data_IF_628864182762
#
_entry.id   IF_628864182762
#
_cell.length_a   1.000
_cell.length_b   1.000
_cell.length_c   1.000
_cell.angle_alpha   90.00
_cell.angle_beta   90.00
_cell.angle_gamma   90.00
#
_symmetry.space_group_name_H-M   'P 1'
#
loop_
_entity.id
_entity.type
_entity.pdbx_description
1 polymer ?
#
# COMPACT_ATOMS: atom_id res chain seq x y z
N UNK A 1 -21.86 19.37 3.22
CA UNK A 1 -20.20 19.40 3.11
C UNK A 1 -20.57 21.39 3.44
N UNK A 2 -19.34 21.54 4.47
CA UNK A 2 -19.68 22.85 5.46
C UNK A 2 -19.38 23.97 4.29
N UNK A 3 -20.25 25.34 3.90
CA UNK A 3 -20.19 25.98 2.91
C UNK A 3 -18.94 27.00 2.82
N UNK A 4 -18.04 26.93 3.30
CA UNK A 4 -16.83 27.52 3.23
C UNK A 4 -15.70 26.90 2.42
N UNK A 5 -15.74 25.27 2.35
CA UNK A 5 -15.47 24.47 1.48
C UNK A 5 -14.82 24.76 -0.24
N UNK A 6 -16.09 25.33 -1.18
CA UNK A 6 -15.88 25.68 -2.66
C UNK A 6 -14.76 26.78 -2.13
N UNK A 7 -15.15 27.96 -1.64
CA UNK A 7 -14.33 29.25 -1.92
C UNK A 7 -13.27 29.16 -1.49
N UNK A 8 -12.92 28.21 -0.12
CA UNK A 8 -11.37 28.32 0.01
C UNK A 8 -10.58 27.16 -1.17
N UNK A 9 -11.09 26.32 -1.53
CA UNK A 9 -10.83 25.47 -2.89
C UNK A 9 -10.28 26.45 -4.07
N UNK A 10 -11.43 27.66 -4.51
CA UNK A 10 -11.25 28.32 -5.26
C UNK A 10 -10.35 29.43 -5.47
N UNK A 11 -10.29 29.53 -4.14
CA UNK A 11 -9.68 31.04 -3.67
C UNK A 11 -7.86 30.25 -3.52
N UNK A 12 -7.38 29.05 -2.91
CA UNK A 12 -6.41 28.40 -3.32
C UNK A 12 -5.88 28.51 -4.62
N UNK A 13 -7.05 27.67 -5.11
CA UNK A 13 -6.63 27.61 -7.10
C UNK A 13 -6.39 28.61 -7.72
N UNK A 14 -6.76 29.90 -7.94
CA UNK A 14 -6.83 30.92 -8.20
C UNK A 14 -5.35 31.47 -7.79
N UNK A 15 -5.23 31.66 -6.80
CA UNK A 15 -3.91 32.38 -6.22
C UNK A 15 -2.95 31.69 -5.78
N UNK A 16 -2.62 30.16 -6.06
CA UNK A 16 -1.29 29.46 -5.79
C UNK A 16 -1.47 28.83 -4.73
N UNK A 17 -1.93 29.29 -3.64
CA UNK A 17 -2.07 29.26 -1.74
C UNK A 17 -1.83 27.07 -1.46
N UNK A 18 -1.24 27.13 -0.67
CA UNK A 18 -2.01 25.98 -0.25
C UNK A 18 -3.24 26.04 0.62
N UNK A 19 -4.02 25.08 0.67
CA UNK A 19 -5.63 24.16 1.32
C UNK A 19 -5.25 24.79 2.64
N UNK A 20 -6.29 25.50 3.59
CA UNK A 20 -6.68 25.08 4.45
C UNK A 20 -6.65 23.88 5.15
N UNK A 21 -5.98 23.94 6.67
CA UNK A 21 -5.95 22.74 7.74
C UNK A 21 -6.88 22.19 7.77
N UNK A 22 -8.18 23.23 7.73
CA UNK A 22 -9.26 22.85 7.58
C UNK A 22 -10.64 21.55 6.88
N UNK A 23 -9.33 21.73 5.89
CA UNK A 23 -9.58 20.50 4.67
C UNK A 23 -9.23 19.30 4.98
N UNK A 24 -7.90 19.21 5.53
CA UNK A 24 -6.72 18.68 5.98
C UNK A 24 -7.45 17.72 7.15
N UNK A 25 -8.23 18.60 7.89
CA UNK A 25 -8.84 17.46 8.93
C UNK A 25 -10.35 16.94 8.28
N UNK A 26 -10.68 18.16 7.84
CA UNK A 26 -12.05 16.47 7.24
C UNK A 26 -12.37 15.56 6.09
N UNK A 27 -10.95 15.61 5.59
CA UNK A 27 -9.94 14.85 4.41
C UNK A 27 -9.87 13.11 5.02
N UNK A 28 -8.72 13.85 6.72
CA UNK A 28 -8.54 12.62 7.16
C UNK A 28 -9.34 11.87 7.88
N UNK A 29 -10.41 12.73 8.54
CA UNK A 29 -11.82 12.50 9.42
C UNK A 29 -12.66 11.07 8.48
N UNK A 30 -12.36 11.90 7.07
CA UNK A 30 -13.30 11.21 6.74
C UNK A 30 -12.63 9.70 5.75
N UNK A 31 -11.33 9.51 6.11
CA UNK A 31 -10.82 8.58 5.77
C UNK A 31 -10.88 7.20 6.73
N UNK A 32 -10.70 8.01 8.15
CA UNK A 32 -11.18 7.37 9.31
C UNK A 32 -12.51 6.27 9.33
N UNK A 33 -13.77 7.15 8.95
CA UNK A 33 -15.11 7.06 8.85
C UNK A 33 -15.38 5.87 7.78
N UNK A 34 -14.30 5.78 6.25
CA UNK A 34 -14.28 4.93 5.34
C UNK A 34 -13.86 3.51 6.21
N UNK A 35 -13.06 3.54 6.80
CA UNK A 35 -12.14 2.62 7.00
C UNK A 35 -10.94 2.62 6.45
N UNK A 36 -10.20 3.50 5.82
CA UNK A 36 -9.31 3.57 4.90
C UNK A 36 -9.71 4.70 3.83
N UNK A 37 -8.03 4.83 3.09
CA UNK A 37 -8.41 6.14 2.12
C UNK A 37 -9.10 4.58 0.75
N UNK A 38 -10.51 4.28 0.55
CA UNK A 38 -10.73 3.34 -0.47
C UNK A 38 -12.17 4.09 -0.40
N UNK A 39 -13.11 4.25 -1.59
CA UNK A 39 -14.10 4.83 -1.71
C UNK A 39 -14.68 3.68 -2.41
N UNK A 40 -16.34 3.37 -2.55
CA UNK A 40 -17.00 2.42 -2.83
C UNK A 40 -17.47 3.28 -4.23
N UNK A 41 -17.66 2.39 -5.44
CA UNK A 41 -18.49 3.70 -6.60
C UNK A 41 -19.14 1.94 -7.15
N UNK A 42 -20.17 1.94 -7.53
CA UNK A 42 -20.97 0.81 -8.48
C UNK A 42 -20.23 -0.42 -7.45
N UNK A 43 -19.88 -0.92 -6.38
CA UNK A 43 -19.91 -1.84 -5.26
C UNK A 43 -18.58 -2.57 -5.51
N UNK A 44 -18.24 -1.21 -6.45
CA UNK A 44 -16.62 -2.10 -6.24
C UNK A 44 -15.85 -0.88 -5.30
N UNK A 45 -14.87 -1.28 -4.40
CA UNK A 45 -13.78 -0.63 -3.00
C UNK A 45 -13.00 -0.39 -4.25
N UNK A 46 -12.30 0.61 -4.64
CA UNK A 46 -11.20 0.89 -5.00
C UNK A 46 -10.57 1.98 -4.43
N UNK A 47 -8.95 2.62 -4.36
CA UNK A 47 -8.46 3.90 -3.84
C UNK A 47 -9.14 4.74 -4.21
N UNK A 48 -9.69 5.89 -2.87
CA UNK A 48 -10.27 7.20 -3.06
C UNK A 48 -8.94 8.26 -3.80
N UNK A 49 -8.27 7.99 -5.22
CA UNK A 49 -7.72 8.95 -5.54
C UNK A 49 -8.09 10.76 -5.45
N UNK A 50 -9.11 11.33 -4.93
CA UNK A 50 -9.39 12.11 -4.78
C UNK A 50 -9.55 12.97 -3.43
N UNK A 51 -9.65 11.95 -2.41
CA UNK A 51 -9.29 12.16 -0.91
C UNK A 51 -7.68 11.97 -0.85
N UNK A 52 -6.94 11.22 -0.81
CA UNK A 52 -5.17 11.41 -1.14
C UNK A 52 -4.77 12.70 -2.01
N UNK A 53 -5.38 12.95 -3.36
CA UNK A 53 -4.47 14.25 -3.69
C UNK A 53 -4.76 15.62 -3.12
N UNK A 54 -6.42 15.63 -2.22
CA UNK A 54 -6.74 16.34 -1.86
C UNK A 54 -6.09 16.33 -0.11
N UNK A 55 -5.65 15.44 0.14
CA UNK A 55 -4.70 15.21 1.79
C UNK A 55 -2.90 15.92 1.16
N UNK A 56 -2.88 15.47 0.09
CA UNK A 56 -1.19 16.41 -0.64
C UNK A 56 -1.50 17.30 -0.97
N UNK A 57 -2.28 17.76 -1.73
CA UNK A 57 -2.53 19.48 -1.82
C UNK A 57 -2.41 20.19 -0.47
N UNK A 58 -2.81 19.15 0.39
CA UNK A 58 -3.13 20.63 2.08
C UNK A 58 -1.83 19.90 2.68
N UNK A 59 -1.04 19.34 2.72
CA UNK A 59 0.24 18.55 3.07
C UNK A 59 1.76 19.70 2.36
N UNK A 60 1.26 20.22 0.78
CA UNK A 60 2.10 20.87 0.05
C UNK A 60 1.95 22.00 0.91
N UNK A 61 3.52 22.91 0.65
CA UNK A 61 3.47 24.00 1.56
C UNK A 61 3.58 24.77 0.17
N UNK A 62 3.21 26.03 0.33
CA UNK A 62 3.37 27.45 -0.72
C UNK A 62 4.45 27.57 -1.71
N UNK A 63 5.50 27.35 -0.99
CA UNK A 63 6.41 27.42 -1.51
C UNK A 63 7.12 26.01 -2.94
N UNK A 64 6.24 25.61 -2.84
CA UNK A 64 6.15 23.67 -3.12
C UNK A 64 7.00 24.22 -4.76
N UNK A 65 8.11 23.14 -4.98
CA UNK A 65 8.73 22.32 -6.14
C UNK A 65 8.34 21.21 -6.69
N UNK A 66 7.89 20.76 -7.80
CA UNK A 66 7.32 19.57 -8.35
C UNK A 66 8.20 18.89 -8.42
N UNK A 67 9.44 19.52 -9.10
CA UNK A 67 10.91 18.34 -9.10
C UNK A 67 11.36 17.94 -7.76
N UNK A 68 10.91 18.59 -6.57
CA UNK A 68 11.72 18.24 -5.18
C UNK A 68 10.39 17.38 -4.43
N UNK A 69 9.68 17.23 -5.12
CA UNK A 69 8.35 16.65 -3.82
C UNK A 69 8.57 15.41 -3.06
N UNK A 70 8.64 15.70 -2.14
CA UNK A 70 8.95 13.94 -1.07
C UNK A 70 8.18 13.64 -0.98
N UNK A 71 6.56 13.64 -1.31
CA UNK A 71 5.29 12.88 -1.47
C UNK A 71 4.92 13.04 -3.11
N UNK A 72 5.85 12.29 -3.60
CA UNK A 72 5.60 12.52 -5.45
C UNK A 72 5.38 11.01 -5.55
N UNK A 73 6.10 9.98 -4.86
CA UNK A 73 6.09 8.83 -4.75
C UNK A 73 6.07 8.04 -3.70
N UNK A 74 6.81 6.53 -3.39
CA UNK A 74 7.38 5.97 -2.36
C UNK A 74 8.67 6.94 -1.89
N UNK A 75 8.51 7.28 -0.92
CA UNK A 75 9.93 7.67 -0.21
C UNK A 75 9.98 6.58 1.23
N UNK A 76 11.49 5.90 0.83
CA UNK A 76 11.39 4.97 1.76
C UNK A 76 12.56 5.34 2.93
N UNK A 77 12.69 7.09 2.81
CA UNK A 77 13.79 7.50 3.92
C UNK A 77 13.27 8.75 4.26
N UNK A 78 11.94 8.81 4.20
CA UNK A 78 11.00 9.75 5.04
C UNK A 78 11.69 10.27 6.35
N UNK A 79 11.28 10.95 6.98
CA UNK A 79 12.06 11.23 8.26
C UNK A 79 10.78 11.32 8.64
N UNK A 80 9.36 10.80 8.81
CA UNK A 80 8.31 11.35 9.11
C UNK A 80 7.67 9.62 9.72
N UNK A 81 7.68 9.52 10.82
CA UNK A 81 7.08 8.23 11.51
C UNK A 81 6.02 7.63 11.32
N UNK A 82 5.20 9.04 11.09
CA UNK A 82 3.58 8.48 10.59
C UNK A 82 3.69 8.11 9.06
N UNK A 83 4.09 8.39 8.37
CA UNK A 83 4.51 8.30 7.15
C UNK A 83 4.96 6.53 6.73
N UNK A 84 5.92 5.88 7.77
CA UNK A 84 6.26 4.90 7.71
C UNK A 84 4.90 3.84 9.14
N UNK A 85 4.22 4.45 9.67
CA UNK A 85 3.73 3.74 10.14
C UNK A 85 2.10 3.50 9.33
N UNK A 86 2.19 4.81 7.55
CA UNK A 86 1.20 3.96 7.05
C UNK A 86 1.90 3.06 6.15
N UNK A 87 2.92 2.72 5.73
CA UNK A 87 3.89 2.01 5.09
C UNK A 87 3.79 0.30 5.72
N UNK A 88 3.69 1.04 6.85
CA UNK A 88 3.90 -0.55 7.83
C UNK A 88 2.30 -1.38 7.66
N UNK A 89 1.25 -0.32 7.52
CA UNK A 89 -0.32 -1.10 7.40
C UNK A 89 -0.57 -1.50 6.50
N UNK A 90 0.22 -1.16 5.19
CA UNK A 90 -0.12 -1.85 3.75
C UNK A 90 1.04 -3.16 3.65
N UNK A 91 1.88 -2.80 4.40
CA UNK A 91 2.83 -4.23 4.22
C UNK A 91 2.00 -5.54 5.24
N UNK A 92 1.33 -4.85 6.38
CA UNK A 92 0.85 -6.27 6.93
C UNK A 92 -0.45 -6.57 6.34
N UNK A 93 -1.32 -5.66 5.34
CA UNK A 93 -2.02 -5.91 4.55
C UNK A 93 -1.60 -7.09 3.65
N UNK A 94 -0.35 -6.44 2.88
CA UNK A 94 -0.11 -7.77 1.61
C UNK A 94 0.57 -8.89 2.49
N UNK A 95 1.03 -8.61 3.77
CA UNK A 95 1.16 -10.05 4.66
C UNK A 95 0.11 -10.97 4.78
N UNK A 96 -1.18 -10.38 4.64
CA UNK A 96 -2.38 -11.35 5.11
C UNK A 96 -2.73 -11.24 4.02
N UNK A 97 -2.92 -10.99 2.94
CA UNK A 97 -3.15 -11.09 1.82
C UNK A 97 -2.71 -12.23 1.18
N UNK A 98 -1.16 -12.57 1.07
CA UNK A 98 -0.02 -13.28 0.98
C UNK A 98 -0.80 -14.38 1.17
N UNK A 99 -0.81 -14.56 2.94
CA UNK A 99 -1.31 -15.78 3.77
C UNK A 99 -2.38 -16.64 3.28
N UNK A 100 -3.51 -15.21 2.71
CA UNK A 100 -4.89 -15.92 2.75
C UNK A 100 -4.80 -16.55 1.39
N UNK A 101 -4.02 -16.21 0.62
CA UNK A 101 -3.93 -17.10 -1.15
C UNK A 101 -3.28 -18.24 -0.90
N UNK A 102 -2.06 -18.21 0.14
CA UNK A 102 -1.72 -19.88 0.42
C UNK A 102 -2.51 -20.60 0.76
N UNK A 103 -3.79 -20.92 1.55
CA UNK A 103 -4.59 -21.33 2.64
C UNK A 103 -5.38 -21.23 1.86
N UNK A 104 -5.46 -20.86 -0.11
CA UNK A 104 -6.54 -21.02 -0.65
C UNK A 104 -8.05 -20.47 -0.27
N UNK A 105 -7.87 -19.23 0.70
CA UNK A 105 -9.07 -18.85 1.58
C UNK A 105 -9.57 -17.35 0.89
N UNK A 106 -11.05 -17.61 1.26
CA UNK A 106 -10.92 -15.97 0.77
C UNK A 106 -11.09 -14.88 2.37
N UNK A 107 -10.53 -13.76 1.77
CA UNK A 107 -10.18 -13.13 3.35
C UNK A 107 -11.63 -11.80 3.12
N UNK A 108 -12.49 -12.34 4.35
CA UNK A 108 -13.61 -11.65 4.85
C UNK A 108 -13.23 -10.17 4.70
N UNK A 109 -12.56 -9.78 5.46
CA UNK A 109 -12.09 -8.46 6.09
C UNK A 109 -10.61 -8.36 6.19
N UNK A 110 -9.89 -7.69 5.46
CA UNK A 110 -8.58 -6.63 5.87
C UNK A 110 -8.24 -6.52 7.23
N UNK A 111 -7.22 -6.30 7.36
CA UNK A 111 -6.42 -5.48 8.33
C UNK A 111 -6.75 -3.79 8.24
N UNK A 112 -6.66 -3.41 7.10
CA UNK A 112 -7.60 -2.12 7.20
C UNK A 112 -8.86 -2.07 7.15
N UNK A 113 -9.45 -2.84 6.94
CA UNK A 113 -10.38 -2.70 7.12
C UNK A 113 -11.14 -2.81 8.77
N UNK A 114 -10.63 -3.16 9.40
CA UNK A 114 -10.96 -3.66 11.24
C UNK A 114 -9.80 -2.62 11.30
N UNK A 115 -8.66 -1.94 10.95
CA UNK A 115 -8.00 -1.59 12.24
C UNK A 115 -7.42 0.24 11.93
N UNK A 116 -7.69 0.42 10.42
CA UNK A 116 -7.18 1.85 9.86
C UNK A 116 -7.41 2.96 11.07
N UNK A 117 -9.14 2.87 11.45
CA UNK A 117 -9.47 3.82 12.49
C UNK A 117 -8.18 4.23 13.53
N UNK A 118 -8.21 3.15 14.42
CA UNK A 118 -6.86 2.91 15.20
C UNK A 118 -5.82 2.96 14.94
N UNK A 119 -5.42 2.18 13.95
CA UNK A 119 -3.81 2.95 13.56
C UNK A 119 -3.61 3.64 12.88
N UNK A 120 -4.60 4.93 12.29
CA UNK A 120 -4.46 5.99 11.97
C UNK A 120 -4.57 7.29 13.09
N UNK A 121 -4.37 6.87 13.78
CA UNK A 121 -5.23 7.75 15.29
C UNK A 121 -4.01 7.74 16.66
N UNK A 122 -3.67 6.32 16.87
CA UNK A 122 -2.85 5.93 17.76
C UNK A 122 -2.00 4.57 17.44
N UNK A 123 -1.04 5.02 16.72
CA UNK A 123 -0.06 3.43 16.43
C UNK A 123 0.20 2.89 17.39
N UNK A 124 0.73 3.42 18.64
CA UNK A 124 1.55 3.24 19.60
C UNK A 124 1.17 2.06 20.02
N UNK A 125 -0.06 1.91 20.47
CA UNK A 125 -1.18 0.71 20.90
C UNK A 125 -1.69 -0.52 19.97
N UNK A 126 -1.62 0.17 19.03
CA UNK A 126 -2.72 -0.60 17.62
C UNK A 126 -2.03 -1.70 17.07
N UNK A 127 -0.68 -0.99 16.76
CA UNK A 127 0.25 -1.81 16.06
C UNK A 127 0.75 -3.55 16.66
N UNK A 128 1.06 -3.31 17.82
CA UNK A 128 1.54 -4.60 18.57
C UNK A 128 0.93 -5.71 17.86
N UNK A 129 -0.23 -5.61 18.29
CA UNK A 129 -1.40 -7.31 18.30
C UNK A 129 -0.69 -7.89 16.77
N UNK A 130 -1.11 -6.88 15.55
CA UNK A 130 -0.84 -7.47 14.30
C UNK A 130 0.14 -7.16 13.81
N UNK A 131 1.61 -7.11 14.87
CA UNK A 131 2.83 -7.63 14.36
C UNK A 131 2.98 -8.77 14.74
N UNK A 132 2.49 -9.30 15.66
CA UNK A 132 2.71 -10.77 16.60
C UNK A 132 2.15 -11.60 15.42
N UNK A 133 0.61 -11.30 15.08
CA UNK A 133 -0.13 -12.32 13.98
C UNK A 133 0.38 -11.96 12.53
N UNK A 134 1.31 -11.16 12.36
CA UNK A 134 1.66 -11.02 10.64
C UNK A 134 3.46 -11.81 10.91
N UNK A 135 3.73 -11.66 12.26
CA UNK A 135 5.29 -12.69 12.30
C UNK A 135 4.75 -14.12 12.63
N UNK A 136 4.18 -14.27 13.47
CA UNK A 136 4.34 -15.77 13.83
C UNK A 136 3.30 -16.34 13.46
N UNK A 137 1.99 -16.32 12.46
CA UNK A 137 0.93 -17.04 11.75
C UNK A 137 1.36 -16.71 10.61
N UNK A 138 1.23 -15.19 9.76
CA UNK A 138 1.36 -15.28 8.63
C UNK A 138 2.51 -15.38 7.89
N UNK A 139 3.45 -15.06 8.57
CA UNK A 139 5.58 -15.30 7.78
C UNK A 139 5.31 -16.71 8.12
N UNK A 140 5.10 -16.98 9.05
CA UNK A 140 5.21 -18.44 9.45
C UNK A 140 5.11 -19.67 8.51
N UNK A 141 3.44 -19.47 8.37
CA UNK A 141 2.64 -20.33 7.17
C UNK A 141 3.79 -19.97 5.86
N UNK A 142 4.40 -19.05 5.37
CA UNK A 142 4.81 -18.73 4.04
C UNK A 142 6.03 -19.15 4.30
N UNK A 143 6.52 -18.86 5.35
CA UNK A 143 8.03 -19.79 5.45
C UNK A 143 7.98 -21.40 5.35
N UNK A 144 7.37 -21.71 5.55
CA UNK A 144 7.34 -23.22 5.94
C UNK A 144 6.73 -24.11 4.57
N UNK A 145 6.27 -23.33 3.35
CA UNK A 145 5.75 -23.94 2.00
C UNK A 145 6.89 -23.44 1.08
N UNK A 146 7.55 -24.37 0.70
CA UNK A 146 8.74 -23.90 -0.33
C UNK A 146 8.32 -23.35 -1.76
N UNK A 147 6.91 -23.39 -2.04
CA UNK A 147 6.51 -22.56 -2.93
C UNK A 147 6.10 -21.03 -2.62
N UNK A 148 6.46 -20.77 -1.75
CA UNK A 148 6.28 -19.21 -0.98
C UNK A 148 7.55 -19.01 -0.18
N UNK A 149 8.62 -19.38 -0.88
CA UNK A 149 9.87 -18.97 -0.03
C UNK A 149 10.04 -17.49 -0.23
N UNK A 150 10.32 -17.30 -1.63
CA UNK A 150 10.32 -15.67 -2.44
C UNK A 150 9.38 -15.09 -1.49
N UNK A 151 8.17 -15.36 -1.77
CA UNK A 151 7.60 -14.09 -1.04
C UNK A 151 7.65 -14.01 0.05
N UNK A 152 7.89 -15.23 1.18
CA UNK A 152 8.35 -14.82 2.63
C UNK A 152 9.78 -13.93 2.93
N UNK A 153 10.57 -14.25 2.07
CA UNK A 153 11.36 -13.56 1.79
C UNK A 153 11.58 -11.86 1.72
N UNK A 154 11.00 -11.13 0.39
CA UNK A 154 10.56 -10.48 0.24
C UNK A 154 9.33 -9.34 1.20
N UNK A 155 8.37 -10.34 1.71
CA UNK A 155 7.79 -9.66 2.69
C UNK A 155 8.24 -9.15 3.92
N UNK A 156 9.24 -10.39 4.59
CA UNK A 156 10.12 -10.15 5.60
C UNK A 156 11.01 -9.07 5.41
N UNK A 157 11.82 -9.20 4.78
CA UNK A 157 12.84 -8.04 4.15
C UNK A 157 12.14 -6.48 4.15
N UNK A 158 10.27 -6.24 3.48
CA UNK A 158 9.83 -5.02 3.55
C UNK A 158 9.72 -4.66 4.63
N UNK A 159 8.74 -5.47 5.65
CA UNK A 159 8.71 -5.50 6.84
C UNK A 159 9.68 -5.22 8.15
N UNK A 160 10.82 -5.45 7.93
CA UNK A 160 11.96 -5.49 8.54
C UNK A 160 12.65 -3.58 7.85
N UNK A 161 12.62 -3.00 6.89
CA UNK A 161 13.14 -2.63 6.33
C UNK A 161 12.43 -1.16 6.87
N UNK A 162 10.95 -1.45 6.99
CA UNK A 162 9.97 -0.49 7.46
C UNK A 162 10.47 0.01 9.21
N UNK A 163 10.39 -1.11 9.67
CA UNK A 163 10.66 -1.15 10.88
C UNK A 163 11.80 -0.18 11.71
N UNK A 164 12.65 -0.79 11.13
CA UNK A 164 14.34 -0.23 11.22
C UNK A 164 13.85 1.38 10.36
N UNK A 165 12.86 2.09 10.32
CA UNK A 165 12.81 3.28 10.34
C UNK A 165 12.56 3.94 11.26
N UNK A 166 11.17 2.79 11.81
CA UNK A 166 10.07 3.13 13.31
C UNK A 166 11.02 2.36 14.38
N UNK A 167 12.01 3.12 14.98
CA UNK A 167 12.53 2.54 16.24
C UNK A 167 11.45 2.94 17.54
N UNK A 168 10.61 3.84 16.78
CA UNK A 168 9.54 3.88 18.31
C UNK A 168 8.21 4.55 17.48
N UNK A 169 6.96 3.87 18.15
CA UNK A 169 6.10 4.24 17.75
C UNK A 169 5.20 5.06 18.42
N UNK A 170 5.00 6.33 17.48
CA UNK A 170 4.32 7.29 17.83
C UNK A 170 3.16 7.22 18.61
N UNK A 171 2.54 7.92 20.11
CA UNK A 171 1.20 7.36 20.80
C UNK A 171 0.04 7.87 20.03
N UNK A 172 0.18 8.85 19.41
CA UNK A 172 -0.74 9.32 18.58
C UNK A 172 -0.73 10.31 17.57
N UNK A 173 -1.45 10.14 16.38
CA UNK A 173 -1.13 11.40 15.32
C UNK A 173 -2.27 12.15 15.33
N UNK A 174 -1.63 13.63 14.96
CA UNK A 174 -2.38 14.75 14.71
C UNK A 174 -2.88 14.73 13.56
N UNK A 175 -3.99 16.01 12.78
CA UNK A 175 -4.53 15.28 11.82
C UNK A 175 -3.32 15.73 10.19
N UNK A 176 -2.21 16.65 10.44
CA UNK A 176 -0.90 16.26 9.27
C UNK A 176 -0.62 14.81 9.22
N UNK A 177 0.09 14.03 10.66
CA UNK A 177 0.82 13.15 10.71
C UNK A 177 -0.48 12.11 10.18
N UNK A 178 -1.84 11.95 10.64
CA UNK A 178 -3.23 10.96 9.91
C UNK A 178 -3.17 11.57 8.60
N UNK A 179 -2.59 12.77 7.84
CA UNK A 179 -2.46 12.78 6.49
C UNK A 179 -1.41 12.08 6.25
N UNK A 180 0.07 12.18 6.16
CA UNK A 180 1.37 11.60 6.47
C UNK A 180 0.95 9.95 6.36
N UNK A 181 0.18 9.18 7.17
CA UNK A 181 -0.09 7.96 7.35
C UNK A 181 -0.70 8.05 6.22
N UNK A 182 -2.23 8.42 6.14
CA UNK A 182 -2.67 7.77 4.68
C UNK A 182 -1.45 7.99 3.15
N UNK A 183 -1.00 8.57 3.06
CA UNK A 183 0.25 8.96 1.63
C UNK A 183 0.59 8.07 2.21
N UNK A 184 1.46 7.74 3.03
CA UNK A 184 2.81 6.45 2.65
C UNK A 184 2.26 5.08 2.91
N UNK A 185 0.21 4.94 3.74
CA UNK A 185 -0.10 3.93 2.85
C UNK A 185 -0.64 3.31 1.35
N UNK A 186 -1.19 5.03 1.05
CA UNK A 186 -1.33 4.60 -0.79
C UNK A 186 0.53 4.02 -1.30
N UNK A 187 1.58 5.18 -1.44
CA UNK A 187 2.05 5.34 -2.15
C UNK A 187 3.00 3.42 -1.88
N UNK A 188 3.01 2.49 -0.24
CA UNK A 188 3.38 1.57 0.08
C UNK A 188 2.92 0.34 -1.26
N UNK A 189 1.33 0.74 -1.06
CA UNK A 189 0.55 -0.08 -1.62
C UNK A 189 0.71 -0.09 -3.32
N UNK A 190 0.42 1.30 -3.75
CA UNK A 190 0.75 1.46 -5.11
C UNK A 190 1.79 1.01 -5.91
N UNK A 191 3.25 0.85 -4.84
CA UNK A 191 4.45 0.11 -5.60
C UNK A 191 4.54 -1.52 -5.44
N UNK A 192 3.79 -1.98 -4.37
CA UNK A 192 3.52 -3.42 -4.59
C UNK A 192 2.42 -4.08 -5.36
N UNK A 193 1.56 -3.46 -5.75
CA UNK A 193 0.60 -3.69 -6.81
C UNK A 193 1.65 -3.45 -7.82
N UNK A 194 2.09 -2.28 -8.43
CA UNK A 194 3.13 -2.18 -9.76
C UNK A 194 4.00 -3.17 -9.96
N UNK A 195 4.69 -3.55 -8.88
CA UNK A 195 5.82 -4.29 -8.51
C UNK A 195 5.38 -5.99 -8.71
N UNK A 196 4.18 -6.33 -8.46
CA UNK A 196 2.96 -7.70 -8.73
C UNK A 196 2.96 -7.62 -10.09
N UNK A 197 2.71 -6.56 -10.69
CA UNK A 197 2.20 -6.26 -12.23
C UNK A 197 3.51 -6.63 -13.05
N UNK A 198 4.67 -6.11 -12.94
CA UNK A 198 5.34 -6.17 -13.13
C UNK A 198 6.50 -7.87 -13.36
N UNK A 199 6.13 -8.22 -12.45
CA UNK A 199 6.39 -10.22 -11.73
C UNK A 199 5.56 -10.88 -12.99
N UNK A 200 4.61 -10.31 -12.81
CA UNK A 200 3.60 -11.18 -13.90
C UNK A 200 3.82 -11.18 -15.38
N UNK A 201 4.01 -10.07 -15.44
CA UNK A 201 4.61 -9.83 -17.61
C UNK A 201 5.40 -10.07 -17.80
N UNK A 202 6.84 -10.21 -16.86
CA UNK A 202 7.53 -10.73 -16.70
C UNK A 202 7.80 -12.34 -17.00
N UNK A 203 7.26 -12.74 -16.19
CA UNK A 203 6.64 -14.46 -16.30
C UNK A 203 5.76 -14.57 -17.42
N UNK A 204 4.80 -13.75 -17.66
CA UNK A 204 4.15 -14.38 -19.02
C UNK A 204 5.32 -14.22 -20.54
N UNK A 205 6.23 -13.37 -20.31
CA UNK A 205 7.21 -13.75 -21.31
C UNK A 205 8.58 -14.56 -21.59
N UNK A 206 8.65 -14.73 -20.20
CA UNK A 206 9.89 -15.63 -20.12
C UNK A 206 8.93 -17.24 -20.83
N UNK A 207 7.58 -17.19 -20.16
CA UNK A 207 6.66 -18.30 -20.56
C UNK A 207 6.93 -18.55 -22.30
N UNK A 208 6.57 -17.25 -23.30
CA UNK A 208 6.59 -17.15 -24.45
C UNK A 208 7.56 -16.91 -25.01
N UNK A 209 8.83 -17.14 -24.80
CA UNK A 209 10.20 -16.98 -25.10
C UNK A 209 10.32 -18.63 -24.83
N UNK A 210 9.81 -19.48 -23.61
CA UNK A 210 10.74 -20.74 -23.68
C UNK A 210 9.34 -21.57 -24.79
N UNK A 211 8.25 -21.06 -24.92
CA UNK A 211 6.92 -21.63 -25.99
C UNK A 211 7.81 -21.61 -27.36
N UNK A 212 8.71 -20.56 -27.68
CA UNK A 212 9.74 -20.20 -29.25
C UNK A 212 10.90 -21.24 -29.36
N UNK A 213 11.56 -21.62 -28.00
CA UNK A 213 12.91 -22.05 -28.10
C UNK A 213 12.18 -23.64 -28.26
N UNK A 214 11.46 -24.34 -27.98
CA UNK A 214 11.16 -25.87 -28.10
C UNK A 214 11.40 -26.22 -29.35
N UNK A 215 12.47 -27.57 -29.98
CA UNK A 215 12.89 -28.01 -31.14
C UNK A 215 11.76 -28.28 -31.60
N UNK A 216 11.06 -28.05 -32.83
CA UNK A 216 10.37 -29.30 -33.51
C UNK A 216 11.06 -30.20 -33.74
N UNK A 217 11.10 -31.23 -33.32
CA UNK A 217 11.56 -32.84 -33.02
C UNK A 217 10.50 -33.38 -33.89
N UNK A 218 10.61 -33.39 -35.10
CA UNK A 218 9.99 -34.55 -35.62
C UNK A 218 10.29 -35.53 -36.05
N UNK A 219 10.05 -36.26 -35.34
CA UNK A 219 9.97 -37.82 -34.92
C UNK A 219 9.49 -38.39 -36.64
N UNK A 220 10.48 -38.62 -37.55
CA UNK A 220 10.88 -39.61 -38.54
C UNK A 220 11.04 -41.26 -38.07
N UNK A 221 9.45 -41.56 -38.08
CA UNK A 221 9.39 -43.35 -38.06
C UNK A 221 9.85 -43.32 -38.91
N UNK A 222 11.11 -43.96 -39.30
CA UNK A 222 11.29 -45.63 -39.88
C UNK A 222 11.16 -46.74 -39.50
N UNK A 223 9.67 -47.43 -40.01
CA UNK A 223 9.63 -48.80 -39.77
C UNK A 223 10.27 -50.17 -39.83
N UNK A 224 10.44 -50.94 -38.85
CA UNK A 224 10.88 -52.22 -39.35
C UNK A 224 10.33 -52.97 -39.21
N UNK A 225 10.09 -54.84 -39.50
CA UNK A 225 11.12 -55.17 -39.91
C UNK A 225 10.69 -56.04 -41.39
N UNK A 226 11.74 -56.93 -41.40
CA UNK A 226 12.03 -58.39 -42.60
C UNK A 226 12.35 -59.60 -41.75
#
# INVERSE_FOLDING_TARGET
>A
MPKHVPVALVESALNGRALPNSLLATAVRRNVVEQGPYSTYNGVRSMSTYRLALIKACLTPDDFDPENDPLASLNLDSNEPAYHCGRLLAVLDNIQRAYFKVENREINRTVVDRNYGGLSTAPGVNFGPLLGDATQAHLGKLQRNKRTQGTYLALERELRDVLEKLPEFPQTLNHIEQGLFALGFYHQRTASIQKALERKAAGEADAATDAIIEPTVSTSDEGDPE
#
